data_IF_640388957665
#
_entry.id   IF_640388957665
#
_cell.length_a   1.000
_cell.length_b   1.000
_cell.length_c   1.000
_cell.angle_alpha   90.00
_cell.angle_beta   90.00
_cell.angle_gamma   90.00
#
_symmetry.space_group_name_H-M   'P 1'
#
loop_
_entity.id
_entity.type
_entity.pdbx_description
1 polymer ?
#
# COMPACT_ATOMS: atom_id res chain seq x y z
N UNK A 1 7.33 -2.25 -26.44
CA UNK A 1 6.15 -3.18 -26.51
C UNK A 1 6.02 -3.99 -25.63
N UNK A 2 4.78 -4.41 -25.24
CA UNK A 2 4.21 -5.20 -24.33
C UNK A 2 4.44 -6.70 -25.14
N UNK A 3 5.31 -7.28 -23.96
CA UNK A 3 5.37 -8.93 -24.32
C UNK A 3 4.08 -9.64 -23.67
N UNK A 4 3.19 -10.08 -24.60
CA UNK A 4 1.96 -10.43 -23.94
C UNK A 4 2.69 -11.81 -22.99
N UNK A 5 3.04 -12.68 -23.42
CA UNK A 5 3.24 -13.89 -23.24
C UNK A 5 4.30 -14.15 -22.28
N UNK A 6 5.31 -12.90 -22.42
CA UNK A 6 5.51 -13.25 -20.96
C UNK A 6 5.05 -12.23 -19.80
N UNK A 7 3.69 -11.32 -20.26
CA UNK A 7 2.96 -11.18 -18.94
C UNK A 7 2.36 -12.10 -18.50
N UNK A 8 1.65 -12.93 -19.14
CA UNK A 8 0.58 -14.19 -18.56
C UNK A 8 1.90 -14.68 -18.11
N UNK A 9 2.95 -15.42 -18.27
CA UNK A 9 3.43 -16.17 -17.69
C UNK A 9 4.00 -15.78 -16.55
N UNK A 10 4.22 -13.91 -15.98
CA UNK A 10 4.66 -13.62 -14.95
C UNK A 10 3.35 -13.59 -13.86
N UNK A 11 2.30 -13.43 -14.30
CA UNK A 11 0.69 -13.16 -13.83
C UNK A 11 0.19 -14.88 -13.45
N UNK A 12 0.95 -15.71 -14.51
CA UNK A 12 0.40 -16.64 -13.74
C UNK A 12 1.40 -17.71 -12.71
N UNK A 13 2.54 -17.12 -12.60
CA UNK A 13 3.38 -17.59 -11.44
C UNK A 13 2.64 -16.74 -10.17
N UNK A 14 2.15 -15.38 -10.44
CA UNK A 14 1.97 -15.15 -9.15
C UNK A 14 0.25 -15.78 -8.38
N UNK A 15 -0.18 -16.02 -9.77
CA UNK A 15 -1.31 -16.88 -9.00
C UNK A 15 -1.09 -18.05 -8.48
N UNK A 16 -0.45 -18.57 -9.32
CA UNK A 16 -0.13 -20.29 -8.54
C UNK A 16 0.38 -20.08 -7.28
N UNK A 17 1.36 -19.41 -7.01
CA UNK A 17 1.95 -19.12 -5.53
C UNK A 17 0.64 -18.16 -4.64
N UNK A 18 -0.31 -17.61 -5.13
CA UNK A 18 -1.51 -17.20 -4.16
C UNK A 18 -2.20 -17.81 -3.66
N UNK A 19 -2.27 -19.35 -4.99
CA UNK A 19 -3.64 -20.52 -4.41
C UNK A 19 -2.96 -21.14 -3.31
N UNK A 20 -1.35 -21.37 -3.42
CA UNK A 20 -0.77 -21.97 -2.24
C UNK A 20 -0.67 -21.70 -0.68
N UNK A 21 -0.61 -20.25 -1.05
CA UNK A 21 -0.53 -18.99 0.13
C UNK A 21 -1.89 -18.82 0.76
N UNK A 22 -2.89 -18.86 0.07
CA UNK A 22 -4.40 -19.25 0.59
C UNK A 22 -4.74 -20.29 1.44
N UNK A 23 -4.26 -21.51 0.75
CA UNK A 23 -4.16 -22.78 1.23
C UNK A 23 -3.79 -23.06 2.87
N UNK A 24 -2.37 -22.12 2.70
CA UNK A 24 -1.68 -22.51 4.16
C UNK A 24 -2.00 -21.25 5.21
N UNK A 25 -2.84 -20.14 4.51
CA UNK A 25 -3.77 -19.47 5.34
C UNK A 25 -4.60 -19.82 6.29
N UNK A 26 -4.99 -21.15 5.84
CA UNK A 26 -6.75 -21.57 6.13
C UNK A 26 -6.43 -22.17 7.80
N UNK A 27 -4.56 -22.45 7.64
CA UNK A 27 -4.01 -22.92 9.26
C UNK A 27 -4.40 -21.95 10.18
N UNK A 28 -4.15 -21.77 11.53
CA UNK A 28 -4.27 -21.19 12.68
C UNK A 28 -2.89 -20.50 12.95
N UNK A 29 -2.80 -19.43 13.13
CA UNK A 29 -1.78 -18.60 12.98
C UNK A 29 -0.40 -19.89 14.15
N UNK A 30 -1.17 -20.33 15.47
CA UNK A 30 -0.34 -21.11 16.03
C UNK A 30 0.14 -22.46 14.99
N UNK A 31 -0.31 -22.95 14.34
CA UNK A 31 -0.42 -24.36 13.89
C UNK A 31 0.55 -24.10 12.23
N UNK A 32 0.74 -22.93 11.73
CA UNK A 32 1.44 -22.37 11.31
C UNK A 32 2.56 -22.31 11.35
N UNK A 33 2.88 -21.78 12.57
CA UNK A 33 4.12 -21.44 13.43
C UNK A 33 4.91 -22.39 13.81
N UNK A 34 4.05 -23.45 14.31
CA UNK A 34 4.58 -24.63 14.91
C UNK A 34 5.05 -25.97 14.13
N UNK A 35 4.28 -25.41 12.91
CA UNK A 35 4.61 -26.34 11.53
C UNK A 35 5.87 -25.98 10.65
N UNK A 36 7.16 -27.13 10.42
CA UNK A 36 8.61 -27.05 10.50
C UNK A 36 8.29 -26.79 8.79
N UNK A 37 7.44 -26.94 8.19
CA UNK A 37 7.54 -27.00 6.81
C UNK A 37 6.81 -26.00 6.38
N UNK A 38 5.67 -25.31 7.15
CA UNK A 38 4.54 -24.77 6.28
C UNK A 38 4.83 -23.50 6.63
N UNK A 39 5.54 -22.91 7.68
CA UNK A 39 6.37 -21.41 7.80
C UNK A 39 7.20 -21.32 7.06
N UNK A 40 8.22 -22.10 6.38
CA UNK A 40 9.25 -21.80 5.21
C UNK A 40 8.63 -21.94 4.23
N UNK A 41 7.45 -22.82 4.02
CA UNK A 41 7.02 -22.97 2.25
C UNK A 41 6.11 -21.40 2.07
N UNK A 42 5.45 -21.11 3.48
CA UNK A 42 4.94 -19.64 3.40
C UNK A 42 5.64 -18.53 3.05
N UNK A 43 6.60 -18.06 3.37
CA UNK A 43 8.12 -17.40 3.23
C UNK A 43 8.19 -17.58 1.89
N UNK A 44 8.66 -18.59 1.60
CA UNK A 44 9.06 -18.55 0.82
C UNK A 44 8.30 -18.26 -0.79
N UNK A 45 7.35 -18.32 -0.87
CA UNK A 45 6.02 -18.55 -2.09
C UNK A 45 5.54 -16.98 -2.08
N UNK A 46 5.75 -16.67 -0.38
CA UNK A 46 5.91 -14.75 -0.57
C UNK A 46 6.70 -14.49 -1.27
N UNK A 47 7.76 -14.43 -1.09
CA UNK A 47 8.67 -13.97 -2.03
C UNK A 47 8.60 -14.29 -3.27
N UNK A 48 8.53 -15.08 -4.03
CA UNK A 48 8.16 -15.90 -5.19
C UNK A 48 7.03 -15.08 -5.93
N UNK A 49 6.18 -14.64 -5.23
CA UNK A 49 4.85 -14.42 -5.55
C UNK A 49 5.04 -12.42 -5.87
N UNK A 50 5.84 -12.11 -4.82
CA UNK A 50 6.59 -10.85 -4.98
C UNK A 50 7.26 -10.19 -6.12
N UNK A 51 8.42 -11.40 -6.11
CA UNK A 51 9.34 -11.03 -7.17
C UNK A 51 8.93 -11.09 -8.90
N UNK A 52 7.76 -11.99 -9.13
CA UNK A 52 6.91 -12.13 -10.01
C UNK A 52 6.33 -11.32 -10.40
N UNK A 53 5.28 -10.47 -9.26
CA UNK A 53 4.57 -8.92 -9.20
C UNK A 53 5.68 -8.48 -9.34
N UNK A 54 6.47 -7.78 -9.10
CA UNK A 54 7.27 -6.87 -9.56
C UNK A 54 7.94 -7.02 -11.20
N UNK A 55 8.36 -8.22 -11.24
CA UNK A 55 8.54 -8.38 -12.75
C UNK A 55 7.87 -8.17 -13.79
N UNK A 56 6.27 -8.57 -13.24
CA UNK A 56 5.10 -8.21 -14.35
C UNK A 56 5.15 -6.44 -14.42
N UNK A 57 5.43 -6.21 -13.26
CA UNK A 57 5.07 -4.48 -13.28
C UNK A 57 6.49 -3.82 -14.00
N UNK A 58 7.31 -3.98 -13.70
CA UNK A 58 8.69 -3.61 -14.60
C UNK A 58 8.81 -4.18 -16.26
N UNK A 59 8.65 -4.95 -16.53
CA UNK A 59 8.08 -5.28 -17.50
C UNK A 59 7.42 -3.94 -17.81
N UNK A 60 5.66 -3.70 -17.70
CA UNK A 60 5.07 -2.77 -18.36
C UNK A 60 5.27 -2.07 -18.34
N UNK A 61 6.41 -0.90 -17.56
CA UNK A 61 6.61 0.01 -17.38
C UNK A 61 7.78 0.56 -18.35
N UNK A 62 8.61 -0.62 -18.35
CA UNK A 62 9.75 -0.18 -19.77
C UNK A 62 8.97 -0.78 -20.93
N UNK A 63 7.95 -1.59 -21.12
CA UNK A 63 7.35 -2.17 -22.44
C UNK A 63 6.53 -0.84 -22.70
N UNK A 64 5.88 0.10 -22.15
CA UNK A 64 5.31 1.47 -22.19
C UNK A 64 5.76 2.68 -22.44
N UNK A 65 7.35 2.95 -22.00
CA UNK A 65 7.90 3.89 -21.57
C UNK A 65 7.61 4.33 -20.70
N UNK A 66 6.95 4.23 -19.27
CA UNK A 66 6.55 4.66 -18.30
C UNK A 66 7.98 5.45 -17.50
N UNK A 67 7.81 6.25 -16.55
CA UNK A 67 8.86 6.70 -15.84
C UNK A 67 9.54 5.14 -14.57
N UNK A 68 10.44 5.42 -14.88
CA UNK A 68 11.18 4.47 -13.99
C UNK A 68 11.28 4.16 -12.19
N UNK A 69 10.71 2.62 -12.23
CA UNK A 69 10.78 2.80 -10.52
C UNK A 69 11.80 3.53 -10.32
N UNK A 70 11.79 3.22 -8.62
CA UNK A 70 13.40 4.00 -7.87
C UNK A 70 13.14 2.89 -6.50
N UNK A 71 12.30 1.83 -6.22
CA UNK A 71 11.74 1.00 -5.41
C UNK A 71 10.80 0.30 -6.10
N UNK A 72 10.76 -1.14 -4.75
CA UNK A 72 9.37 -1.77 -5.17
C UNK A 72 7.67 -1.13 -5.09
N UNK A 73 8.45 -0.85 -4.08
CA UNK A 73 6.72 0.10 -3.98
C UNK A 73 6.46 1.42 -4.77
N UNK A 74 7.62 2.01 -5.18
CA UNK A 74 7.60 3.06 -6.56
C UNK A 74 7.18 2.38 -7.51
N UNK A 75 7.27 1.01 -8.12
CA UNK A 75 6.83 0.57 -9.29
C UNK A 75 5.50 0.26 -9.10
N UNK A 76 4.92 0.35 -8.31
CA UNK A 76 3.30 -0.02 -7.91
C UNK A 76 2.36 1.45 -8.13
N UNK A 77 2.90 2.37 -7.76
CA UNK A 77 2.86 3.66 -8.28
C UNK A 77 2.64 4.31 -9.19
N UNK A 78 4.01 3.75 -9.76
CA UNK A 78 4.30 4.28 -11.24
C UNK A 78 3.07 3.75 -11.96
N UNK A 79 2.35 2.75 -12.38
CA UNK A 79 1.12 1.49 -12.56
C UNK A 79 0.17 2.46 -12.27
N UNK A 80 -0.17 3.03 -10.76
CA UNK A 80 -1.14 3.73 -10.49
C UNK A 80 -1.53 4.78 -10.95
N UNK A 81 -0.07 5.61 -11.50
CA UNK A 81 -0.17 7.01 -12.08
C UNK A 81 -0.32 6.89 -13.34
N UNK A 82 -0.04 5.72 -14.11
CA UNK A 82 -0.37 5.72 -15.33
C UNK A 82 -2.28 4.45 -15.82
N UNK A 83 -2.75 4.77 -14.76
CA UNK A 83 -4.34 4.26 -15.23
C UNK A 83 -3.86 2.76 -14.88
N UNK A 84 -3.07 1.81 -15.06
CA UNK A 84 -2.74 0.30 -15.02
C UNK A 84 -3.45 -0.56 -14.24
N UNK A 85 -2.92 0.44 -12.93
CA UNK A 85 -3.46 -0.58 -11.71
C UNK A 85 -4.46 0.67 -11.29
N UNK A 86 -5.97 0.39 -10.69
CA UNK A 86 -6.80 0.98 -9.95
C UNK A 86 -6.10 1.84 -8.17
N UNK A 87 -6.86 3.00 -8.19
CA UNK A 87 -5.85 3.71 -7.36
C UNK A 87 -5.85 3.23 -5.68
N UNK A 88 -6.84 1.94 -5.53
CA UNK A 88 -7.20 1.80 -4.12
C UNK A 88 -5.97 0.94 -4.00
N UNK A 89 -5.72 -0.61 -5.11
CA UNK A 89 -4.76 -1.11 -5.01
C UNK A 89 -3.32 -0.65 -5.05
N UNK A 90 -2.99 0.69 -5.83
CA UNK A 90 -1.85 1.30 -5.59
C UNK A 90 -1.46 1.89 -4.71
N UNK A 91 -3.12 2.41 -3.56
CA UNK A 91 -2.68 2.98 -2.51
C UNK A 91 -2.55 2.23 -1.09
N UNK A 92 -2.86 0.67 -1.31
CA UNK A 92 -2.65 -0.19 -0.37
C UNK A 92 -1.11 -0.90 -0.45
N UNK A 93 -0.22 -0.47 -0.99
CA UNK A 93 1.23 -0.40 -1.17
C UNK A 93 1.76 0.05 -0.31
N UNK A 94 2.85 -0.22 0.43
CA UNK A 94 3.61 0.85 1.44
C UNK A 94 4.55 1.67 1.13
N UNK A 95 4.09 3.00 0.77
CA UNK A 95 4.90 3.97 -0.38
C UNK A 95 6.05 4.65 0.53
N UNK A 96 6.98 3.75 0.23
CA UNK A 96 8.11 5.34 0.72
C UNK A 96 8.18 6.09 0.52
N UNK A 97 7.67 7.18 1.48
CA UNK A 97 7.74 8.56 1.34
C UNK A 97 8.45 9.75 0.79
N UNK A 98 9.19 9.14 0.04
CA UNK A 98 10.44 9.69 -1.04
C UNK A 98 9.23 11.71 -1.26
N UNK A 99 9.19 12.78 -0.29
CA UNK A 99 8.89 13.66 -0.70
C UNK A 99 9.95 14.20 -1.85
N UNK A 100 9.55 14.44 -3.44
CA UNK A 100 10.37 15.20 -3.53
C UNK A 100 9.03 15.90 -4.56
N UNK A 101 8.40 16.78 -3.81
CA UNK A 101 8.15 18.29 -4.37
C UNK A 101 8.87 19.26 -4.61
N UNK A 102 9.57 19.03 -5.77
CA UNK A 102 10.39 20.19 -6.38
C UNK A 102 9.23 20.99 -7.45
N UNK A 103 8.81 21.91 -6.94
CA UNK A 103 8.23 23.35 -8.07
C UNK A 103 8.12 23.16 -9.29
N UNK A 104 7.06 23.50 -9.13
CA UNK A 104 6.19 25.05 -10.08
C UNK A 104 6.35 25.09 -11.45
N UNK A 105 5.72 24.59 -12.59
CA UNK A 105 4.71 26.08 -13.57
C UNK A 105 3.90 25.71 -13.77
N UNK A 106 2.72 26.52 -13.29
CA UNK A 106 1.70 27.30 -13.34
C UNK A 106 1.40 28.17 -13.03
N UNK A 107 1.53 29.40 -14.04
CA UNK A 107 1.64 31.09 -14.07
C UNK A 107 -0.11 31.30 -14.39
N UNK A 108 -0.72 31.27 -13.51
CA UNK A 108 -1.44 33.06 -14.45
C UNK A 108 -2.46 33.70 -13.26
N UNK A 109 -2.15 34.76 -13.43
CA UNK A 109 -2.62 35.94 -11.67
C UNK A 109 -3.79 35.93 -12.05
N UNK A 110 -4.43 36.54 -11.07
CA UNK A 110 -5.68 37.41 -10.44
C UNK A 110 -6.84 37.46 -9.88
N UNK A 111 -6.90 38.40 -9.16
CA UNK A 111 -8.69 38.49 -8.52
C UNK A 111 -8.32 39.04 -6.70
N UNK A 112 -7.92 39.66 -6.22
CA UNK A 112 -8.72 40.47 -5.10
C UNK A 112 -9.65 40.03 -4.53
N UNK A 113 -9.70 39.62 -3.57
CA UNK A 113 -11.32 39.73 -2.48
C UNK A 113 -11.05 38.88 -1.46
N UNK A 114 -10.73 39.69 -0.44
CA UNK A 114 -10.35 39.49 0.95
C UNK A 114 -12.00 39.40 1.59
N UNK A 115 -12.38 38.58 2.41
CA UNK A 115 -13.65 37.89 3.04
C UNK A 115 -13.25 38.22 4.23
N UNK A 116 -14.39 38.84 5.79
CA UNK A 116 -14.28 39.02 6.84
C UNK A 116 -13.88 38.14 7.88
N UNK A 117 -13.40 38.19 9.05
CA UNK A 117 -13.04 37.33 10.22
C UNK A 117 -14.03 36.39 10.26
N UNK A 118 -14.40 35.78 10.50
CA UNK A 118 -15.34 35.01 11.58
C UNK A 118 -14.54 34.28 12.73
N UNK A 119 -15.26 34.72 13.85
CA UNK A 119 -15.20 34.56 15.35
C UNK A 119 -15.14 33.07 15.42
N UNK A 120 -14.20 32.48 16.50
CA UNK A 120 -13.63 31.25 16.66
C UNK A 120 -15.64 31.31 17.87
N UNK A 121 -15.94 29.95 17.75
CA UNK A 121 -17.07 29.65 19.05
C UNK A 121 -15.97 28.43 20.24
N UNK A 122 -15.73 29.14 21.51
CA UNK A 122 -15.49 28.35 22.33
C UNK A 122 -15.77 26.71 22.53
N UNK A 123 -14.78 25.94 22.60
CA UNK A 123 -15.25 25.24 23.01
C UNK A 123 -15.65 24.68 24.93
N UNK A 124 -16.54 23.48 24.52
CA UNK A 124 -17.15 23.12 26.47
C UNK A 124 -16.27 22.24 27.24
N UNK A 125 -15.66 22.60 27.90
CA UNK A 125 -15.13 21.94 29.25
C UNK A 125 -15.56 20.63 29.76
N UNK A 126 -14.14 19.89 29.75
CA UNK A 126 -14.32 18.84 30.42
C UNK A 126 -14.84 18.09 31.35
N UNK A 127 -15.82 16.81 31.73
CA UNK A 127 -16.58 16.75 32.65
C UNK A 127 -15.58 15.90 33.97
N UNK A 128 -16.28 15.98 34.86
CA UNK A 128 -15.08 16.02 36.16
C UNK A 128 -14.97 14.34 36.31
N UNK A 129 -13.48 14.02 36.82
CA UNK A 129 -13.69 12.56 36.64
C UNK A 129 -13.73 11.77 38.02
N UNK A 130 -14.68 10.87 38.01
CA UNK A 130 -15.01 10.36 39.21
C UNK A 130 -14.39 9.04 39.17
N UNK A 131 -12.94 9.26 40.11
CA UNK A 131 -12.61 8.51 41.41
C UNK A 131 -13.05 8.37 42.57
N UNK A 132 -13.26 7.26 42.36
CA UNK A 132 -13.47 6.16 44.01
C UNK A 132 -15.05 6.02 44.39
N UNK A 133 -14.52 4.30 44.14
CA UNK A 133 -15.13 3.12 44.75
C UNK A 133 -14.40 1.71 44.78
N UNK A 134 -13.41 1.85 45.95
CA UNK A 134 -12.84 0.85 46.03
C UNK A 134 -11.86 0.94 48.07
N UNK A 135 -13.02 -0.05 48.63
CA UNK A 135 -12.66 -1.07 49.57
C UNK A 135 -14.30 -1.12 49.92
N UNK A 136 -14.44 -2.55 50.88
CA UNK A 136 -13.18 -2.73 51.63
C UNK A 136 -13.06 -3.96 51.75
N UNK A 137 -11.77 -4.58 52.05
CA UNK A 137 -11.19 -5.55 52.89
C UNK A 137 -11.96 -6.42 54.20
N UNK A 138 -12.93 -7.67 53.75
CA UNK A 138 -12.65 -8.97 54.83
C UNK A 138 -13.47 -9.57 54.48
#
# INVERSE_FOLDING_TARGET
MVDAGRLAALLERVGSELVELTALAEMTAQDLRMDRFALPAAKYRLVVALEAAIDAAEHLIASEGLRASTSFADTFAVLGESGHLDGTLSEAMPRSSSSASGSACTGRSRGAGRPPRRSSPRSPAPPPSTCGRGSPRR
#
